data_IF_815496946613
#
_entry.id   IF_815496946613
#
_cell.length_a   1.000
_cell.length_b   1.000
_cell.length_c   1.000
_cell.angle_alpha   90.00
_cell.angle_beta   90.00
_cell.angle_gamma   90.00
#
_symmetry.space_group_name_H-M   'P 1'
#
loop_
_entity.id
_entity.type
_entity.pdbx_description
1 polymer ?
#
# COMPACT_ATOMS: atom_id res chain seq x y z
N UNK A 1 -35.83 7.05 -2.52
CA UNK A 1 -33.91 6.52 -2.23
C UNK A 1 -33.38 6.16 -4.01
N UNK A 2 -33.11 7.14 -4.63
CA UNK A 2 -32.22 6.65 -6.29
C UNK A 2 -31.25 6.14 -6.21
N UNK A 3 -30.36 5.65 -7.15
CA UNK A 3 -29.28 5.07 -7.05
C UNK A 3 -28.11 5.69 -7.40
N UNK A 4 -28.19 7.26 -7.28
CA UNK A 4 -27.47 8.25 -7.53
C UNK A 4 -27.15 8.64 -5.82
N UNK A 5 -28.04 8.31 -4.62
CA UNK A 5 -27.50 9.05 -3.61
C UNK A 5 -26.34 7.50 -2.79
N UNK A 6 -26.53 6.46 -3.48
CA UNK A 6 -25.24 5.26 -2.79
C UNK A 6 -24.26 5.78 -3.07
N UNK A 7 -23.50 6.67 -4.30
CA UNK A 7 -22.02 6.88 -4.60
C UNK A 7 -21.40 7.91 -4.42
N UNK A 8 -21.59 8.47 -3.42
CA UNK A 8 -21.33 9.39 -2.47
C UNK A 8 -20.32 9.04 -1.22
N UNK A 9 -20.75 7.63 -0.61
CA UNK A 9 -19.87 7.29 -0.12
C UNK A 9 -18.68 6.29 -0.57
N UNK A 10 -17.83 7.18 -1.87
CA UNK A 10 -16.67 6.51 -2.31
C UNK A 10 -15.68 6.65 -1.55
N UNK A 11 -16.11 6.03 0.14
CA UNK A 11 -14.79 6.12 1.36
C UNK A 11 -14.10 4.79 0.84
N UNK A 12 -12.71 5.12 1.04
CA UNK A 12 -12.19 4.52 -0.03
C UNK A 12 -11.81 3.48 1.13
N UNK A 13 -11.45 1.78 0.34
CA UNK A 13 -11.54 0.95 1.05
C UNK A 13 -9.68 0.20 0.95
N UNK A 14 -9.28 -0.23 1.61
CA UNK A 14 -7.47 -0.66 1.30
C UNK A 14 -7.86 -2.07 0.06
N UNK A 15 -7.23 -2.24 -1.19
CA UNK A 15 -7.17 -2.86 -2.18
C UNK A 15 -6.55 -4.00 -2.29
N UNK A 16 -5.21 -3.32 -1.59
CA UNK A 16 -4.33 -4.73 -1.45
C UNK A 16 -3.56 -4.52 0.21
N UNK A 17 -3.55 -5.24 1.07
CA UNK A 17 -2.39 -5.58 1.97
C UNK A 17 -1.23 -5.97 1.48
N UNK A 18 -0.05 -5.22 1.96
CA UNK A 18 1.11 -5.75 1.41
C UNK A 18 1.75 -7.16 2.42
N UNK A 19 0.98 -6.89 3.47
CA UNK A 19 1.53 -7.78 5.15
C UNK A 19 1.56 -9.19 4.46
N UNK A 20 0.61 -9.87 3.73
CA UNK A 20 0.68 -11.29 3.17
C UNK A 20 1.79 -11.69 2.51
N UNK A 21 2.60 -10.52 1.96
CA UNK A 21 3.75 -10.94 0.78
C UNK A 21 4.45 -11.23 1.23
N UNK A 22 4.91 -10.95 2.53
CA UNK A 22 6.35 -11.02 3.16
C UNK A 22 7.27 -10.18 2.66
N UNK A 23 7.04 -8.82 2.50
CA UNK A 23 7.44 -7.89 1.51
C UNK A 23 8.81 -7.38 2.56
N UNK A 24 8.84 -7.60 3.84
CA UNK A 24 10.29 -7.28 5.22
C UNK A 24 11.80 -7.25 3.99
N UNK A 25 11.81 -6.26 4.33
CA UNK A 25 13.62 -5.99 3.73
C UNK A 25 13.48 -6.28 2.32
N UNK A 26 12.50 -6.35 1.61
CA UNK A 26 12.57 -6.52 0.14
C UNK A 26 13.07 -5.27 -0.88
N UNK A 27 13.61 -5.58 -1.51
CA UNK A 27 14.55 -4.13 -2.32
C UNK A 27 13.43 -3.01 -3.09
N UNK A 28 12.37 -3.81 -3.61
CA UNK A 28 11.28 -2.87 -3.84
C UNK A 28 10.64 -2.10 -2.97
N UNK A 29 10.39 -3.09 -1.96
CA UNK A 29 9.31 -2.59 -0.59
C UNK A 29 10.26 -1.51 -0.13
N UNK A 30 11.83 -1.54 0.40
CA UNK A 30 12.36 -0.62 0.96
C UNK A 30 12.71 0.69 -0.04
N UNK A 31 12.45 0.34 -1.22
CA UNK A 31 12.98 1.81 -2.61
C UNK A 31 11.48 2.31 -2.61
N UNK A 32 9.66 2.30 -2.37
CA UNK A 32 9.18 2.53 -2.64
C UNK A 32 8.69 2.95 -1.05
N UNK A 33 8.62 2.34 -0.21
CA UNK A 33 7.80 2.34 0.66
C UNK A 33 9.16 2.57 2.80
N UNK A 34 10.11 2.29 2.29
CA UNK A 34 11.12 2.41 3.14
C UNK A 34 10.87 1.45 4.17
N UNK A 35 10.28 0.30 3.96
CA UNK A 35 9.96 -1.26 4.98
C UNK A 35 11.79 -1.91 5.46
N UNK A 36 12.80 -1.47 5.29
CA UNK A 36 13.89 -2.11 5.93
C UNK A 36 14.01 -1.64 7.35
N UNK A 37 14.97 -2.44 8.32
CA UNK A 37 15.71 -2.15 9.01
C UNK A 37 16.44 -0.89 8.81
N UNK A 38 17.04 -0.89 7.75
CA UNK A 38 18.23 0.52 7.17
C UNK A 38 17.12 0.81 6.24
N UNK A 39 16.35 1.31 6.41
CA UNK A 39 15.61 2.08 4.87
C UNK A 39 16.33 2.82 4.18
N UNK A 40 16.15 2.82 3.20
CA UNK A 40 16.15 3.60 1.45
C UNK A 40 16.22 4.92 2.25
N UNK A 41 17.38 6.10 2.10
CA UNK A 41 17.36 7.33 2.84
C UNK A 41 16.00 7.85 2.43
N UNK A 42 15.54 7.86 1.21
CA UNK A 42 14.33 8.82 0.44
C UNK A 42 13.42 7.94 0.41
N UNK A 43 12.84 6.72 0.54
CA UNK A 43 11.32 5.94 -0.44
C UNK A 43 10.50 7.21 -0.79
N UNK A 44 10.30 6.77 -1.95
CA UNK A 44 9.16 7.52 -2.93
C UNK A 44 8.00 7.74 -1.75
N UNK A 45 7.74 6.52 -1.38
CA UNK A 45 6.02 7.04 -0.58
C UNK A 45 5.78 6.76 0.48
N UNK A 46 7.40 6.31 1.69
CA UNK A 46 7.37 5.99 2.76
C UNK A 46 6.90 7.37 4.07
N UNK A 47 6.52 8.53 3.28
CA UNK A 47 6.01 9.41 4.77
C UNK A 47 4.58 9.79 4.41
N UNK A 48 3.91 9.34 2.99
CA UNK A 48 2.36 9.68 3.19
C UNK A 48 1.34 9.44 3.92
N UNK A 49 1.55 8.52 5.00
CA UNK A 49 0.47 8.26 6.03
C UNK A 49 -0.88 7.53 5.57
N UNK A 50 -1.97 7.54 5.80
CA UNK A 50 -2.79 6.76 5.35
C UNK A 50 -3.98 8.17 4.34
N UNK A 51 -4.49 7.69 3.55
CA UNK A 51 -5.40 8.97 2.34
C UNK A 51 -6.19 9.52 3.25
N UNK A 52 -6.54 11.00 2.77
CA UNK A 52 -7.35 11.93 3.53
C UNK A 52 -8.27 11.37 3.53
N UNK A 53 -9.10 10.28 2.38
CA UNK A 53 -10.54 9.86 2.21
C UNK A 53 -10.68 8.79 2.17
N UNK A 54 -9.51 8.14 3.17
CA UNK A 54 -10.13 7.01 3.80
C UNK A 54 -11.25 6.89 4.27
N UNK A 55 -11.94 5.50 4.57
CA UNK A 55 -12.84 5.31 5.33
C UNK A 55 -12.12 5.27 6.58
N UNK A 56 -13.45 5.31 7.87
CA UNK A 56 -13.51 5.19 9.54
C UNK A 56 -12.63 3.95 9.63
N UNK A 57 -13.03 3.31 9.32
CA UNK A 57 -12.16 2.03 10.02
C UNK A 57 -10.78 2.28 9.61
N UNK A 58 -10.21 2.45 8.67
CA UNK A 58 -8.50 2.53 7.90
C UNK A 58 -8.11 3.25 9.18
N UNK A 59 -8.95 4.53 9.28
CA UNK A 59 -8.67 5.64 9.58
C UNK A 59 -8.45 5.57 11.34
N UNK A 60 -9.62 5.00 11.81
CA UNK A 60 -9.64 4.02 13.36
C UNK A 60 -8.19 3.47 13.57
N UNK A 61 -8.26 1.90 12.65
CA UNK A 61 -7.46 1.14 12.48
C UNK A 61 -5.69 2.07 12.64
N UNK A 62 -5.70 2.85 11.82
CA UNK A 62 -4.20 3.53 12.24
C UNK A 62 -3.95 4.64 13.88
N UNK A 63 -4.90 5.05 14.00
CA UNK A 63 -5.14 5.66 15.62
C UNK A 63 -5.09 4.54 16.51
N UNK A 64 -5.15 3.04 16.53
CA UNK A 64 -5.59 2.88 17.28
C UNK A 64 -3.67 2.35 17.46
N UNK A 65 -3.04 1.90 16.34
CA UNK A 65 -1.99 1.76 16.10
C UNK A 65 -1.17 2.70 16.15
N UNK A 66 -1.06 4.10 15.97
CA UNK A 66 -0.18 4.95 16.39
C UNK A 66 -0.57 5.03 18.06
N UNK A 67 -1.53 4.79 18.88
CA UNK A 67 -1.65 4.65 20.28
C UNK A 67 -0.60 3.65 20.74
N UNK A 68 -1.21 2.38 20.15
CA UNK A 68 -0.40 1.44 20.90
C UNK A 68 1.07 1.48 20.88
N UNK A 69 1.80 1.77 19.34
CA UNK A 69 3.24 2.12 18.85
C UNK A 69 4.11 3.54 20.16
N UNK A 70 3.04 4.10 20.37
CA UNK A 70 3.86 4.98 21.25
C UNK A 70 3.64 4.86 22.74
N UNK A 71 2.91 3.63 23.15
CA UNK A 71 2.73 3.19 24.31
C UNK A 71 4.07 1.89 24.89
N UNK A 72 4.18 1.10 23.47
CA UNK A 72 4.84 -0.43 23.51
C UNK A 72 5.87 -0.07 23.05
N UNK A 73 6.14 0.85 22.06
CA UNK A 73 7.00 1.11 20.73
C UNK A 73 7.48 -0.39 20.09
N UNK A 74 6.34 -1.07 19.93
CA UNK A 74 5.65 -2.60 19.35
C UNK A 74 4.52 -1.91 18.35
N UNK A 75 4.11 -3.11 17.58
CA UNK A 75 3.12 -2.89 16.91
C UNK A 75 3.30 -2.61 15.41
N UNK A 76 1.91 -2.31 13.73
CA UNK A 76 2.74 -1.65 12.65
C UNK A 76 3.31 -0.71 12.49
N UNK A 77 4.19 -0.41 11.95
CA UNK A 77 4.38 1.15 11.71
C UNK A 77 4.67 0.86 9.84
N UNK A 78 5.44 1.96 9.15
CA UNK A 78 5.37 2.28 7.81
C UNK A 78 4.21 2.78 7.39
N UNK A 79 2.77 3.11 7.94
CA UNK A 79 1.94 3.04 7.63
C UNK A 79 1.93 4.14 6.31
N UNK A 80 1.48 3.90 4.98
CA UNK A 80 1.26 4.53 3.97
C UNK A 80 1.00 4.16 2.82
N UNK A 81 0.73 4.99 1.73
CA UNK A 81 -0.16 4.40 0.27
C UNK A 81 0.38 5.21 -0.60
N UNK A 82 0.22 4.06 -1.61
CA UNK A 82 0.67 4.71 -3.19
C UNK A 82 -0.59 4.27 -4.18
N UNK A 83 -1.11 4.86 -5.53
CA UNK A 83 -1.62 4.29 -6.54
C UNK A 83 -0.66 3.47 -7.30
N UNK A 84 -1.60 2.47 -8.02
CA UNK A 84 -0.75 1.48 -8.36
C UNK A 84 -0.01 1.92 -10.02
N UNK A 85 -0.69 3.10 -10.47
CA UNK A 85 0.02 4.18 -11.45
C UNK A 85 1.44 4.61 -11.09
N UNK A 86 1.24 5.41 -9.69
CA UNK A 86 2.68 5.64 -8.73
C UNK A 86 3.62 4.76 -8.99
N UNK A 87 2.89 3.61 -8.55
CA UNK A 87 4.34 2.49 -8.35
C UNK A 87 4.70 1.54 -9.52
N UNK A 88 3.43 1.44 -10.88
CA UNK A 88 4.32 1.00 -11.98
C UNK A 88 5.59 2.30 -12.52
N UNK A 89 5.20 3.85 -12.24
CA UNK A 89 5.85 4.90 -12.72
C UNK A 89 7.12 4.84 -12.15
N UNK A 90 7.29 4.34 -11.10
CA UNK A 90 8.76 4.39 -10.21
C UNK A 90 9.30 3.24 -10.25
N UNK A 91 8.87 1.71 -11.09
CA UNK A 91 9.33 0.79 -11.09
C UNK A 91 10.06 0.71 -12.83
N UNK A 92 9.44 1.94 -13.52
CA UNK A 92 9.60 2.09 -14.79
C UNK A 92 11.19 2.70 -14.68
N UNK A 93 11.85 3.65 -13.70
CA UNK A 93 12.91 4.42 -13.40
C UNK A 93 14.18 3.09 -13.44
N UNK A 94 15.06 4.06 -14.17
CA UNK A 94 16.53 3.53 -14.32
C UNK A 94 16.81 2.65 -12.77
N UNK A 95 16.57 3.71 -12.08
CA UNK A 95 17.30 3.47 -10.68
C UNK A 95 16.25 2.57 -10.14
N UNK A 96 15.21 1.89 -10.55
CA UNK A 96 14.14 1.10 -9.81
C UNK A 96 15.05 -0.03 -9.40
N UNK A 97 15.08 -0.88 -8.14
CA UNK A 97 15.32 -2.34 -7.87
C UNK A 97 14.78 -3.33 -9.15
N UNK A 98 15.42 -3.97 -9.60
CA UNK A 98 15.31 -5.17 -10.48
C UNK A 98 13.69 -6.36 -9.50
N UNK A 99 12.87 -6.64 -10.25
CA UNK A 99 12.02 -7.41 -9.60
C UNK A 99 12.88 -8.87 -9.86
N UNK A 100 12.97 -9.33 -8.55
CA UNK A 100 12.86 -10.65 -8.17
C UNK A 100 12.56 -11.86 -9.11
N UNK A 101 13.44 -12.61 -9.33
CA UNK A 101 12.18 -13.80 -9.85
C UNK A 101 11.86 -15.38 -9.55
N UNK A 102 11.74 -15.01 -8.42
CA UNK A 102 11.10 -16.14 -7.53
C UNK A 102 9.90 -16.03 -7.13
N UNK A 103 9.18 -17.05 -7.32
CA UNK A 103 7.67 -17.13 -7.04
C UNK A 103 7.51 -16.53 -5.22
N UNK A 104 6.40 -15.26 -5.52
CA UNK A 104 7.01 -14.46 -4.00
C UNK A 104 6.63 -13.31 -4.47
N UNK A 105 6.52 -12.57 -3.55
CA UNK A 105 6.51 -10.91 -2.97
C UNK A 105 5.99 -10.04 -4.12
N UNK A 106 6.93 -9.41 -5.05
CA UNK A 106 6.29 -8.30 -5.95
C UNK A 106 6.01 -8.57 -7.47
N UNK A 107 6.07 -10.12 -7.64
CA UNK A 107 5.64 -11.04 -8.73
C UNK A 107 3.84 -11.21 -8.73
N UNK A 108 3.60 -11.78 -7.42
CA UNK A 108 2.48 -12.15 -6.56
C UNK A 108 1.21 -11.05 -6.48
N UNK A 109 2.24 -9.71 -5.73
CA UNK A 109 1.67 -8.37 -5.60
C UNK A 109 1.24 -7.84 -7.14
N UNK A 110 1.82 -8.20 -8.28
CA UNK A 110 1.67 -7.33 -9.50
C UNK A 110 0.62 -8.83 -10.12
N UNK A 111 0.35 -9.69 -9.74
CA UNK A 111 -0.30 -10.69 -10.12
C UNK A 111 -2.01 -10.22 -9.65
N UNK A 112 -1.62 -10.09 -7.77
CA UNK A 112 -2.72 -9.92 -7.50
C UNK A 112 -3.45 -8.48 -7.90
N UNK A 113 -2.80 -7.58 -8.19
CA UNK A 113 -3.51 -6.28 -8.46
C UNK A 113 -3.60 -6.40 -10.13
N UNK A 114 -3.10 -7.08 -10.80
CA UNK A 114 -3.73 -7.68 -12.14
C UNK A 114 -5.13 -8.02 -12.63
N UNK A 115 -5.51 -9.02 -11.26
CA UNK A 115 -6.55 -10.26 -11.07
C UNK A 115 -7.65 -8.80 -10.58
N UNK A 116 -7.04 -8.36 -9.84
CA UNK A 116 -8.34 -7.02 -9.40
C UNK A 116 -8.69 -6.27 -9.57
N UNK A 117 -7.88 -5.06 -10.33
CA UNK A 117 -7.95 -4.66 -12.20
C UNK A 117 -8.91 -5.21 -12.63
N UNK A 118 -9.31 -6.21 -13.34
CA UNK A 118 -9.52 -6.90 -14.33
C UNK A 118 -11.41 -7.71 -13.59
N UNK A 119 -11.62 -7.54 -12.16
CA UNK A 119 -12.45 -7.94 -11.88
C UNK A 119 -13.37 -6.44 -11.22
N UNK A 120 -12.42 -5.26 -10.92
CA UNK A 120 -12.90 -3.79 -10.70
C UNK A 120 -12.83 -3.31 -11.83
N UNK A 121 -13.41 -3.47 -13.05
CA UNK A 121 -13.74 -3.51 -14.33
C UNK A 121 -14.49 -1.64 -14.56
N UNK A 122 -14.96 -1.24 -13.14
CA UNK A 122 -15.70 0.06 -13.26
C UNK A 122 -14.72 1.19 -12.34
N UNK A 123 -13.56 1.19 -12.31
CA UNK A 123 -12.54 1.74 -11.82
C UNK A 123 -11.03 1.99 -12.73
N UNK A 124 -10.34 2.85 -12.91
CA UNK A 124 -9.37 2.64 -13.70
C UNK A 124 -8.39 2.19 -13.30
N UNK A 125 -7.42 1.45 -13.31
CA UNK A 125 -6.53 0.57 -12.76
C UNK A 125 -5.21 1.92 -12.16
N UNK A 126 -5.75 2.93 -12.49
CA UNK A 126 -4.62 4.07 -11.87
C UNK A 126 -5.29 4.60 -10.62
N UNK A 127 -6.39 3.71 -10.62
CA UNK A 127 -6.75 4.26 -9.08
C UNK A 127 -7.33 3.44 -8.04
N UNK A 128 -5.78 2.35 -8.51
CA UNK A 128 -5.93 1.13 -7.22
C UNK A 128 -5.18 1.59 -6.25
N UNK A 129 -5.35 1.44 -5.21
CA UNK A 129 -4.01 2.29 -4.43
C UNK A 129 -3.68 0.92 -3.02
N UNK A 130 -2.82 1.02 -3.23
CA UNK A 130 -2.30 -0.27 -2.12
C UNK A 130 -2.01 0.84 -0.75
N UNK A 131 -2.36 0.28 0.44
CA UNK A 131 -1.76 0.37 1.64
C UNK A 131 -0.82 -0.35 2.34
N UNK A 132 0.21 0.14 3.41
CA UNK A 132 1.45 -1.00 3.29
C UNK A 132 1.64 -0.14 4.89
N UNK A 133 1.01 -1.92 5.71
CA UNK A 133 1.13 -2.22 6.87
C UNK A 133 2.49 -2.90 6.90
N UNK A 134 3.54 -2.95 7.67
CA UNK A 134 4.45 -3.99 8.18
C UNK A 134 4.55 -3.90 9.65
N UNK A 135 4.31 -4.97 9.99
CA UNK A 135 5.21 -5.44 11.54
C UNK A 135 6.33 -5.79 11.71
N UNK A 136 7.20 -5.60 12.46
CA UNK A 136 8.79 -6.64 12.15
C UNK A 136 8.06 -8.18 13.46
#
# INVERSE_FOLDING_TARGET
MTLDERDKDSSWQPVLSLEPFFLHGDAISNYLFGLAKDPYPRPLFGYRGIPTDCTDVVRAAYKENQRFYRKYRDGWFGHTHAEWGEICAALARPEAPELDQQLGGWPAVIDTTTVLGSRLCSQPSSQLRIVVWASW
#
